data_IF_650976600163
#
_entry.id   IF_650976600163
#
_cell.length_a   1.000
_cell.length_b   1.000
_cell.length_c   1.000
_cell.angle_alpha   90.00
_cell.angle_beta   90.00
_cell.angle_gamma   90.00
#
_symmetry.space_group_name_H-M   'P 1'
#
loop_
_entity.id
_entity.type
_entity.pdbx_description
1 polymer ?
#
# COMPACT_ATOMS: atom_id res chain seq x y z
N UNK A 1 19.19 18.70 -21.83
CA UNK A 1 19.31 16.96 -21.77
C UNK A 1 18.73 16.76 -20.50
N UNK A 2 17.63 16.49 -20.82
CA UNK A 2 16.31 16.02 -20.32
C UNK A 2 15.58 14.52 -20.61
N UNK A 3 16.61 13.71 -21.01
CA UNK A 3 15.63 12.69 -22.32
C UNK A 3 16.25 10.93 -21.33
N UNK A 4 17.54 11.19 -20.48
CA UNK A 4 18.03 9.63 -20.12
C UNK A 4 17.74 9.31 -18.82
N UNK A 5 17.05 10.62 -18.33
CA UNK A 5 16.26 10.05 -16.69
C UNK A 5 15.25 8.98 -16.20
N UNK A 6 14.25 9.16 -17.64
CA UNK A 6 13.23 8.20 -17.40
C UNK A 6 13.79 6.30 -17.90
N UNK A 7 15.19 6.54 -18.22
CA UNK A 7 14.82 5.32 -19.16
C UNK A 7 15.67 4.09 -17.79
N UNK A 8 16.10 4.51 -17.03
CA UNK A 8 17.18 4.38 -15.85
C UNK A 8 15.63 3.56 -14.77
N UNK A 9 14.66 4.14 -14.01
CA UNK A 9 13.96 4.29 -13.64
C UNK A 9 13.22 3.08 -14.20
N UNK A 10 12.81 3.32 -15.21
CA UNK A 10 11.73 1.77 -16.01
C UNK A 10 12.57 0.55 -15.80
N UNK A 11 13.93 0.73 -15.63
CA UNK A 11 14.19 -0.60 -15.18
C UNK A 11 15.07 -1.04 -14.15
N UNK A 12 14.67 -0.10 -12.96
CA UNK A 12 14.81 -0.33 -11.62
C UNK A 12 13.37 -1.70 -11.22
N UNK A 13 13.96 -2.78 -10.63
CA UNK A 13 13.12 -3.28 -9.88
C UNK A 13 12.70 -3.70 -8.64
N UNK A 14 11.67 -2.97 -7.81
CA UNK A 14 11.40 -2.89 -6.64
C UNK A 14 10.93 -4.56 -6.26
N UNK A 15 11.56 -5.02 -5.38
CA UNK A 15 11.08 -6.52 -4.69
C UNK A 15 9.99 -6.40 -3.57
N UNK A 16 9.06 -7.32 -3.56
CA UNK A 16 8.02 -6.66 -2.90
C UNK A 16 7.87 -7.58 -1.21
N UNK A 17 7.28 -7.32 -0.02
CA UNK A 17 7.69 -8.20 1.20
C UNK A 17 7.36 -9.75 0.39
N UNK A 18 6.46 -10.19 -0.29
CA UNK A 18 6.19 -11.46 -1.20
C UNK A 18 7.13 -12.03 -1.74
N UNK A 19 8.23 -11.37 -2.29
CA UNK A 19 9.51 -12.22 -3.16
C UNK A 19 9.06 -11.62 -4.34
N UNK A 20 7.86 -10.95 -4.83
CA UNK A 20 7.62 -10.71 -6.19
C UNK A 20 8.11 -9.30 -6.35
N UNK A 21 8.71 -9.10 -7.48
CA UNK A 21 9.20 -8.20 -8.13
C UNK A 21 8.61 -7.21 -9.14
N UNK A 22 8.16 -6.36 -9.03
CA UNK A 22 7.88 -5.36 -10.24
C UNK A 22 9.08 -3.92 -10.58
N UNK A 23 8.21 -3.39 -11.73
CA UNK A 23 9.31 -2.31 -12.30
C UNK A 23 8.86 -1.26 -11.22
N UNK A 24 9.85 -0.29 -10.91
CA UNK A 24 9.83 0.79 -9.60
C UNK A 24 8.52 1.75 -10.99
N UNK A 25 7.69 2.57 -10.45
CA UNK A 25 6.87 3.43 -10.63
C UNK A 25 6.53 4.81 -9.91
N UNK A 26 6.75 5.52 -10.29
CA UNK A 26 7.13 7.03 -9.93
C UNK A 26 4.84 7.24 -9.23
N UNK A 27 4.17 6.74 -10.22
CA UNK A 27 2.87 6.89 -10.08
C UNK A 27 2.19 6.19 -9.12
N UNK A 28 2.81 4.85 -8.77
CA UNK A 28 2.53 4.01 -8.19
C UNK A 28 3.20 4.32 -6.15
N UNK A 29 4.16 5.02 -6.23
CA UNK A 29 4.81 5.80 -5.53
C UNK A 29 3.66 7.10 -4.69
N UNK A 30 3.37 7.49 -5.90
CA UNK A 30 2.42 8.95 -5.63
C UNK A 30 0.86 8.66 -5.08
N UNK A 31 0.52 7.42 -5.87
CA UNK A 31 -0.82 6.38 -5.46
C UNK A 31 -0.92 6.32 -4.02
N UNK A 32 0.56 5.71 -3.24
CA UNK A 32 1.04 5.32 -1.88
C UNK A 32 0.63 6.14 -1.06
N UNK A 33 1.47 7.16 -1.57
CA UNK A 33 1.24 8.61 -0.57
C UNK A 33 0.38 8.97 -0.16
N UNK A 34 -0.54 9.47 -1.51
CA UNK A 34 -1.86 10.04 -1.31
C UNK A 34 -3.05 9.30 -0.62
N UNK A 35 -2.91 8.11 -0.96
CA UNK A 35 -3.40 7.10 0.31
C UNK A 35 -3.48 6.57 1.57
N UNK A 36 -2.19 7.29 1.71
CA UNK A 36 -1.72 7.20 3.06
C UNK A 36 -1.77 8.65 3.91
N UNK A 37 -2.77 9.36 3.36
CA UNK A 37 -3.31 11.12 3.75
C UNK A 37 -2.20 11.86 3.45
N UNK A 38 -1.49 12.17 2.44
CA UNK A 38 -0.51 12.87 1.97
C UNK A 38 -1.19 13.71 0.98
N UNK A 39 -1.29 14.81 1.29
CA UNK A 39 -1.63 16.04 0.60
C UNK A 39 -1.18 15.74 -1.17
N UNK A 40 -1.75 15.86 -2.04
CA UNK A 40 -1.68 15.46 -3.58
C UNK A 40 0.04 15.68 -3.88
N UNK A 41 -0.18 17.36 -3.85
CA UNK A 41 1.12 18.12 -4.14
C UNK A 41 2.45 17.86 -3.49
N UNK A 42 2.06 17.39 -2.41
CA UNK A 42 3.56 17.17 -0.88
C UNK A 42 4.04 15.60 -1.56
N UNK A 43 2.34 14.65 -2.26
CA UNK A 43 2.85 13.30 -2.52
C UNK A 43 3.76 13.37 -3.77
N UNK A 44 3.28 14.14 -4.47
CA UNK A 44 4.17 14.42 -5.98
C UNK A 44 5.50 14.38 -6.07
N UNK A 45 5.80 15.97 -5.52
CA UNK A 45 7.05 16.28 -4.61
C UNK A 45 7.97 15.18 -4.47
N UNK A 46 7.75 14.63 -3.06
CA UNK A 46 8.15 13.63 -2.70
C UNK A 46 8.41 12.62 -3.44
N UNK A 47 7.59 12.04 -4.56
CA UNK A 47 7.72 10.90 -5.19
C UNK A 47 8.74 11.35 -6.37
N UNK A 48 8.69 12.67 -6.77
CA UNK A 48 9.74 13.17 -7.81
C UNK A 48 10.74 12.81 -6.75
N UNK A 49 10.95 13.75 -5.85
CA UNK A 49 12.43 13.86 -4.91
C UNK A 49 13.17 12.53 -4.78
N UNK A 50 12.58 11.51 -4.16
CA UNK A 50 12.80 9.69 -4.40
C UNK A 50 13.65 9.55 -5.51
N UNK A 51 12.60 9.52 -6.81
CA UNK A 51 13.03 9.50 -8.14
C UNK A 51 14.26 10.00 -8.62
N UNK A 52 14.80 11.13 -8.63
CA UNK A 52 15.64 11.91 -8.68
C UNK A 52 17.02 11.27 -7.82
N UNK A 53 16.79 10.67 -5.84
CA UNK A 53 16.94 10.33 -5.28
C UNK A 53 18.14 8.99 -5.64
N UNK A 54 16.80 8.19 -6.45
CA UNK A 54 17.78 6.56 -6.88
C UNK A 54 18.32 6.98 -8.55
N UNK A 55 17.99 7.98 -9.43
CA UNK A 55 18.87 8.48 -10.59
C UNK A 55 20.26 8.77 -10.07
N UNK A 56 20.39 9.67 -8.80
CA UNK A 56 21.85 10.38 -8.58
C UNK A 56 22.33 9.23 -7.57
N UNK A 57 21.53 8.21 -7.11
CA UNK A 57 21.86 6.85 -6.61
C UNK A 57 22.07 5.41 -6.63
N UNK A 58 22.04 5.61 -8.09
CA UNK A 58 21.83 4.08 -8.59
C UNK A 58 22.07 2.94 -7.76
N UNK A 59 21.47 1.90 -7.38
CA UNK A 59 21.83 0.48 -6.61
C UNK A 59 22.47 -0.10 -7.54
N UNK A 60 23.15 -0.84 -6.86
CA UNK A 60 24.21 -1.81 -7.70
C UNK A 60 24.64 -2.80 -8.84
N UNK A 61 22.49 -3.18 -8.32
CA UNK A 61 22.00 -4.43 -9.27
C UNK A 61 20.97 -3.76 -9.87
N UNK A 62 20.45 -2.56 -9.96
CA UNK A 62 19.65 -2.22 -10.30
C UNK A 62 18.20 -2.26 -9.86
N UNK A 63 18.19 -2.39 -8.06
CA UNK A 63 17.23 -3.48 -7.70
C UNK A 63 17.26 -2.44 -6.29
N UNK A 64 15.84 -2.38 -5.97
CA UNK A 64 15.66 -2.05 -4.37
C UNK A 64 14.48 -2.80 -3.88
N UNK A 65 14.41 -2.87 -2.10
CA UNK A 65 13.59 -3.47 -1.63
C UNK A 65 12.39 -1.86 -1.46
N UNK A 66 11.40 -2.98 -1.09
CA UNK A 66 10.04 -2.57 -1.00
C UNK A 66 10.20 -1.27 0.53
N UNK A 67 10.24 -2.07 1.33
CA UNK A 67 11.67 -1.62 2.89
C UNK A 67 12.01 -0.42 2.67
N UNK A 68 13.12 -0.52 1.65
CA UNK A 68 14.13 0.62 1.39
C UNK A 68 13.69 1.69 1.38
N UNK A 69 12.52 2.05 0.11
CA UNK A 69 11.55 2.76 -0.39
C UNK A 69 10.98 3.62 0.72
N UNK A 70 10.05 2.64 1.43
CA UNK A 70 9.23 2.91 2.83
C UNK A 70 10.09 3.82 3.22
N UNK A 71 11.20 3.32 3.98
CA UNK A 71 12.35 4.31 4.53
C UNK A 71 13.19 5.58 4.18
N UNK A 72 12.96 6.04 2.61
CA UNK A 72 12.81 6.81 2.27
C UNK A 72 11.76 7.97 1.96
N UNK A 73 10.64 7.64 2.16
CA UNK A 73 9.45 8.15 2.15
C UNK A 73 9.03 8.76 3.66
N UNK A 74 9.53 7.56 4.60
CA UNK A 74 9.69 8.32 6.16
C UNK A 74 10.38 9.53 6.24
N UNK A 75 11.61 9.25 5.71
CA UNK A 75 12.57 10.54 5.45
C UNK A 75 12.42 11.97 5.12
N UNK A 76 11.56 11.62 3.60
CA UNK A 76 11.35 12.71 3.55
C UNK A 76 10.25 13.08 4.02
N UNK A 77 9.24 12.61 4.38
CA UNK A 77 8.24 13.18 5.25
C UNK A 77 8.58 14.35 6.28
N UNK A 78 9.48 13.20 7.12
CA UNK A 78 10.17 13.60 8.71
C UNK A 78 10.72 15.49 8.18
N UNK A 79 11.68 15.25 7.22
CA UNK A 79 11.88 16.57 6.64
C UNK A 79 11.20 17.28 6.06
N UNK A 80 10.01 17.47 6.03
CA UNK A 80 8.93 18.47 5.82
C UNK A 80 7.84 18.24 7.20
N UNK A 81 8.62 18.09 8.03
CA UNK A 81 7.24 18.12 9.57
C UNK A 81 6.40 17.42 9.17
N UNK A 82 5.95 16.40 8.41
CA UNK A 82 4.67 15.37 8.28
C UNK A 82 4.91 13.94 9.59
N UNK A 83 5.09 13.77 10.40
CA UNK A 83 6.31 13.30 11.84
C UNK A 83 4.91 11.95 11.17
N UNK A 84 3.74 12.43 12.24
CA UNK A 84 2.86 11.26 12.26
C UNK A 84 2.22 10.14 11.06
N UNK A 85 2.62 11.24 9.66
CA UNK A 85 2.25 9.85 8.55
C UNK A 85 3.21 9.27 8.54
N UNK A 86 4.76 10.25 8.49
CA UNK A 86 6.02 9.05 8.71
C UNK A 86 6.84 8.10 9.29
N UNK A 87 5.73 8.20 11.07
CA UNK A 87 5.47 7.08 11.91
C UNK A 87 4.59 5.73 10.91
N UNK A 88 3.55 6.34 10.50
CA UNK A 88 2.84 4.63 9.65
C UNK A 88 3.58 4.48 8.50
N UNK A 89 4.52 4.62 7.78
CA UNK A 89 5.57 4.32 6.89
C UNK A 89 6.41 3.50 7.59
N UNK A 90 7.08 4.17 8.34
CA UNK A 90 8.12 3.55 9.92
C UNK A 90 7.49 2.27 10.85
N UNK A 91 6.04 2.33 10.65
CA UNK A 91 5.20 0.97 11.76
C UNK A 91 4.57 0.26 11.21
N UNK A 92 5.02 -0.40 9.83
CA UNK A 92 4.31 -1.29 9.22
C UNK A 92 5.00 -2.54 8.99
N UNK A 93 6.06 -2.40 10.09
CA UNK A 93 6.58 -3.68 10.98
C UNK A 93 6.55 -3.97 12.15
N UNK A 94 5.67 -2.91 13.03
CA UNK A 94 5.24 -3.45 14.09
C UNK A 94 3.98 -3.10 14.50
N UNK A 95 2.98 -3.25 13.66
CA UNK A 95 1.66 -4.19 13.52
C UNK A 95 1.57 -5.78 13.72
N UNK A 96 2.61 -6.32 14.08
CA UNK A 96 2.28 -7.62 14.58
C UNK A 96 1.19 -7.12 15.75
N UNK A 97 0.06 -7.56 15.89
CA UNK A 97 -0.69 -7.35 16.97
C UNK A 97 -0.07 -7.94 17.60
N UNK A 98 0.36 -6.96 18.96
CA UNK A 98 0.98 -7.32 20.80
C UNK A 98 -0.66 -7.76 20.80
N UNK A 99 -0.52 -8.69 21.89
CA UNK A 99 -1.69 -9.11 22.36
C UNK A 99 -2.68 -7.86 23.49
N UNK A 100 -1.60 -6.86 23.71
CA UNK A 100 -1.99 -5.93 24.11
C UNK A 100 -2.89 -4.99 24.31
N UNK A 101 -3.43 -4.60 22.68
CA UNK A 101 -4.27 -4.18 21.72
C UNK A 101 -5.65 -4.89 21.40
N UNK A 102 -5.54 -6.60 21.55
CA UNK A 102 -6.12 -7.15 21.30
C UNK A 102 -7.17 -7.03 22.01
N UNK A 103 -6.61 -6.98 23.44
CA UNK A 103 -7.70 -6.55 24.49
C UNK A 103 -8.28 -5.37 24.76
N UNK A 104 -7.73 -4.66 24.29
CA UNK A 104 -8.62 -3.22 24.28
C UNK A 104 -9.61 -3.20 23.03
N UNK A 105 -9.33 -3.88 21.83
CA UNK A 105 -10.24 -3.71 20.52
C UNK A 105 -11.34 -4.87 21.56
N UNK A 106 -11.53 -5.99 21.88
CA UNK A 106 -12.49 -6.74 22.94
C UNK A 106 -13.15 -6.07 23.94
N UNK A 107 -12.85 -5.03 24.21
CA UNK A 107 -13.30 -4.21 25.66
C UNK A 107 -14.36 -3.26 25.38
N UNK A 108 -14.17 -2.66 23.72
CA UNK A 108 -15.08 -1.65 22.80
C UNK A 108 -16.26 -2.33 22.29
N UNK A 109 -16.82 -3.58 22.42
CA UNK A 109 -17.47 -4.25 22.01
C UNK A 109 -18.24 -4.37 22.74
N UNK A 110 -18.47 -3.70 23.74
CA UNK A 110 -19.58 -3.53 24.82
C UNK A 110 -20.68 -2.17 25.04
N UNK A 111 -20.64 -1.38 24.31
CA UNK A 111 -21.77 -0.84 23.06
C UNK A 111 -23.11 -2.34 22.48
N UNK A 112 -23.93 -2.79 22.95
CA UNK A 112 -25.16 -3.55 22.72
C UNK A 112 -25.74 -2.84 21.58
N UNK A 113 -25.21 -3.09 20.51
CA UNK A 113 -26.24 -2.41 19.75
C UNK A 113 -27.73 -4.01 19.37
N UNK A 114 -28.54 -2.92 19.65
CA UNK A 114 -29.76 -3.95 19.38
C UNK A 114 -30.39 -4.78 18.03
N UNK A 115 -28.72 -4.30 17.17
CA UNK A 115 -29.33 -4.58 15.68
C UNK A 115 -28.78 -5.95 15.59
N UNK A 116 -29.23 -7.11 15.69
CA UNK A 116 -28.92 -8.33 15.30
C UNK A 116 -28.14 -8.36 14.01
N UNK A 117 -26.50 -8.77 14.24
CA UNK A 117 -25.97 -8.69 12.82
C UNK A 117 -26.15 -9.70 11.79
N UNK A 118 -26.73 -9.21 10.25
CA UNK A 118 -27.12 -9.42 9.14
C UNK A 118 -26.48 -10.71 9.14
N UNK A 119 -27.28 -11.89 9.20
CA UNK A 119 -26.73 -13.31 8.61
C UNK A 119 -26.73 -13.19 6.74
N UNK A 120 -25.15 -12.95 6.21
CA UNK A 120 -25.10 -12.96 4.88
C UNK A 120 -25.75 -13.79 4.35
N UNK A 121 -26.78 -14.05 3.66
CA UNK A 121 -27.77 -14.93 2.82
C UNK A 121 -26.67 -14.35 1.33
N UNK A 122 -25.54 -15.79 1.67
CA UNK A 122 -25.41 -16.03 0.07
C UNK A 122 -25.49 -17.50 0.18
N UNK A 123 -26.45 -17.80 0.05
CA UNK A 123 -27.40 -19.22 -0.54
C UNK A 123 -27.07 -19.06 -2.65
N UNK A 124 -26.19 -19.49 -2.26
CA UNK A 124 -25.60 -20.01 -4.02
C UNK A 124 -27.29 -19.67 -4.93
N UNK A 125 -27.17 -19.18 -6.10
CA UNK A 125 -27.79 -18.82 -6.57
C UNK A 125 -26.91 -20.13 -8.07
N UNK A 126 -27.27 -21.28 -8.15
CA UNK A 126 -26.97 -21.89 -9.09
C UNK A 126 -27.66 -22.95 -9.02
N UNK A 127 -29.24 -22.84 -8.95
CA UNK A 127 -30.38 -23.87 -9.27
C UNK A 127 -30.96 -23.39 -9.91
N UNK A 128 -30.92 -22.60 -11.41
CA UNK A 128 -32.01 -22.13 -12.57
C UNK A 128 -31.11 -22.44 -13.42
N UNK A 129 -31.15 -23.59 -14.42
CA UNK A 129 -31.03 -24.10 -15.52
C UNK A 129 -30.95 -25.95 -15.73
N UNK A 130 -32.31 -26.04 -14.53
CA UNK A 130 -32.54 -28.10 -14.84
C UNK A 130 -34.00 -28.25 -14.84
N UNK A 131 -35.27 -27.01 -15.28
CA UNK A 131 -36.56 -27.16 -15.06
C UNK A 131 -36.84 -26.43 -16.85
N UNK A 132 -36.02 -26.90 -17.82
CA UNK A 132 -36.93 -26.98 -19.47
C UNK A 132 -37.18 -28.27 -19.70
N UNK A 133 -38.61 -28.44 -19.74
CA UNK A 133 -38.67 -29.95 -20.44
C UNK A 133 -38.27 -30.09 -21.90
N UNK A 134 -37.91 -31.36 -22.14
CA UNK A 134 -38.22 -30.81 -24.06
C UNK A 134 -38.99 -30.87 -24.67
N UNK A 135 -38.98 -29.86 -25.77
CA UNK A 135 -40.17 -29.77 -26.47
C UNK A 135 -40.34 -30.99 -27.26
N UNK A 136 -41.35 -31.76 -27.40
CA UNK A 136 -41.36 -32.91 -28.79
C UNK A 136 -42.03 -32.22 -29.32
#
# INVERSE_FOLDING_TARGET
>A
MVQQSNFFLSNLSVEKKSGRRENFSTEKLLTGLSRAGTPFLLAKDISESIARKLEENPPIDNFVYSSKLREYIAEELRQRNHNAIAESYSGYSKNQITDLKEEQIKRNDKFDSKVSQSVNTHSKQNVKDKDYPPVN
#
